data_IF_406902264807
#
_entry.id   IF_406902264807
#
_cell.length_a   1.000
_cell.length_b   1.000
_cell.length_c   1.000
_cell.angle_alpha   90.00
_cell.angle_beta   90.00
_cell.angle_gamma   90.00
#
_symmetry.space_group_name_H-M   'P 1'
#
loop_
_entity.id
_entity.type
_entity.pdbx_description
1 polymer ?
#
# COMPACT_ATOMS: atom_id res chain seq x y z
N UNK A 1 -0.85 32.68 -0.56
CA UNK A 1 -2.15 31.63 -0.39
C UNK A 1 -3.06 32.43 0.78
N UNK A 2 -4.03 32.31 0.28
CA UNK A 2 -5.17 33.29 1.52
C UNK A 2 -5.96 31.99 1.89
N UNK A 3 -6.12 32.26 3.22
CA UNK A 3 -6.35 30.79 4.16
C UNK A 3 -7.49 31.48 5.07
N UNK A 4 -8.78 31.09 4.52
CA UNK A 4 -10.26 31.44 5.71
C UNK A 4 -10.28 30.96 6.39
N UNK A 5 -10.49 30.84 7.28
CA UNK A 5 -11.51 29.87 8.60
C UNK A 5 -12.35 29.95 8.11
N UNK A 6 -13.42 28.79 8.45
CA UNK A 6 -14.96 28.75 8.25
C UNK A 6 -15.94 29.78 8.81
N UNK A 7 -15.50 30.34 10.07
CA UNK A 7 -16.11 31.44 11.01
C UNK A 7 -16.04 33.24 10.29
N UNK A 8 -15.61 33.08 8.49
CA UNK A 8 -15.37 34.11 7.99
C UNK A 8 -16.90 34.28 6.59
N UNK A 9 -18.03 33.03 7.01
CA UNK A 9 -19.02 32.77 6.23
C UNK A 9 -20.53 32.94 7.08
N UNK A 10 -20.71 33.52 5.73
CA UNK A 10 -22.53 34.42 6.25
C UNK A 10 -23.17 32.94 6.50
N UNK A 11 -24.22 33.38 7.23
CA UNK A 11 -25.43 31.97 7.45
C UNK A 11 -26.06 31.06 6.31
N UNK A 12 -25.57 32.25 5.21
CA UNK A 12 -26.49 31.29 3.74
C UNK A 12 -24.86 30.62 3.07
N UNK A 13 -24.26 30.75 3.72
CA UNK A 13 -22.87 29.76 3.29
C UNK A 13 -21.94 30.92 2.01
N UNK A 14 -22.07 31.90 2.02
CA UNK A 14 -21.49 33.00 1.25
C UNK A 14 -20.68 33.52 1.87
N UNK A 15 -19.19 34.29 1.13
CA UNK A 15 -18.26 34.60 1.63
C UNK A 15 -17.69 35.73 0.68
N UNK A 16 -17.40 37.01 1.40
CA UNK A 16 -16.80 38.30 0.35
C UNK A 16 -15.61 38.32 0.75
N UNK A 17 -14.19 38.54 0.11
CA UNK A 17 -12.93 39.10 0.79
C UNK A 17 -12.72 40.16 -0.23
N UNK A 18 -12.90 41.68 0.53
CA UNK A 18 -12.44 42.76 -0.53
C UNK A 18 -11.08 43.26 0.14
N UNK A 19 -10.90 44.54 -0.89
CA UNK A 19 -8.96 44.55 -0.48
C UNK A 19 -7.98 43.36 -0.90
N UNK A 20 -8.21 43.08 -1.52
CA UNK A 20 -7.46 41.71 -2.59
C UNK A 20 -6.69 42.76 -3.38
N UNK A 21 -5.16 42.85 -3.33
CA UNK A 21 -4.25 43.33 -4.81
C UNK A 21 -4.47 42.68 -6.34
N UNK A 22 -4.02 43.50 -7.03
CA UNK A 22 -4.29 42.85 -8.69
C UNK A 22 -2.86 41.47 -8.03
N UNK A 23 -3.19 39.97 -8.55
CA UNK A 23 -2.32 39.19 -8.28
C UNK A 23 -2.84 37.80 -8.65
N UNK A 24 -1.83 36.90 -8.30
CA UNK A 24 -2.52 35.54 -8.78
C UNK A 24 -3.08 34.76 -7.06
N UNK A 25 -3.65 34.27 -7.00
CA UNK A 25 -4.01 33.97 -5.50
C UNK A 25 -4.62 32.19 -5.25
N UNK A 26 -4.08 31.84 -4.42
CA UNK A 26 -4.80 30.33 -3.89
C UNK A 26 -5.83 30.24 -2.89
N UNK A 27 -6.86 30.45 -3.27
CA UNK A 27 -8.27 30.20 -2.34
C UNK A 27 -8.31 28.88 -1.39
N UNK A 28 -8.08 28.62 -0.60
CA UNK A 28 -8.17 27.69 -0.10
C UNK A 28 -9.07 27.81 1.77
N UNK A 29 -10.38 27.28 2.02
CA UNK A 29 -11.05 27.04 3.14
C UNK A 29 -11.21 25.75 4.05
N UNK A 30 -10.67 26.81 5.02
CA UNK A 30 -9.85 25.81 6.21
C UNK A 30 -11.07 25.35 7.07
N UNK A 31 -11.99 24.03 6.93
CA UNK A 31 -12.56 23.28 8.05
C UNK A 31 -12.25 22.09 8.42
N UNK A 32 -12.35 22.01 10.07
CA UNK A 32 -12.00 20.85 10.82
C UNK A 32 -12.80 19.76 10.37
N UNK A 33 -13.92 19.83 9.73
CA UNK A 33 -15.17 18.69 9.82
C UNK A 33 -14.51 18.25 7.92
N UNK A 34 -14.96 19.39 6.98
CA UNK A 34 -15.15 19.40 5.94
C UNK A 34 -13.60 19.65 4.74
N UNK A 35 -13.19 19.19 3.97
CA UNK A 35 -12.21 19.17 2.73
C UNK A 35 -12.58 19.69 1.84
N UNK A 36 -12.22 20.96 1.26
CA UNK A 36 -12.47 21.74 0.05
C UNK A 36 -11.38 21.60 -1.00
N UNK A 37 -11.66 21.56 -2.23
CA UNK A 37 -10.72 22.04 -3.04
C UNK A 37 -10.21 23.17 -3.18
N UNK A 38 -8.78 23.29 -2.79
CA UNK A 38 -8.16 24.70 -3.51
C UNK A 38 -8.67 24.91 -4.96
N UNK A 39 -8.51 26.46 -5.45
CA UNK A 39 -8.66 27.20 -6.38
C UNK A 39 -7.97 28.60 -6.73
N UNK A 40 -7.79 27.92 -7.53
CA UNK A 40 -6.38 29.28 -8.26
C UNK A 40 -7.28 30.37 -8.23
N UNK A 41 -7.16 31.46 -8.45
CA UNK A 41 -7.81 32.88 -8.62
C UNK A 41 -6.81 34.36 -9.06
N UNK A 42 -6.74 34.70 -10.65
CA UNK A 42 -5.95 35.22 -10.82
C UNK A 42 -6.95 36.35 -10.88
N UNK A 43 -6.33 37.78 -10.38
CA UNK A 43 -6.66 39.26 -10.33
C UNK A 43 -6.37 39.61 -10.93
N UNK A 44 -6.90 40.30 -12.20
CA UNK A 44 -5.99 41.31 -13.39
C UNK A 44 -5.76 42.80 -12.38
N UNK A 45 -4.89 43.61 -13.08
CA UNK A 45 -4.99 45.03 -12.73
C UNK A 45 -6.38 46.01 -13.14
N UNK A 46 -7.13 45.25 -13.75
CA UNK A 46 -8.40 45.95 -14.80
C UNK A 46 -9.66 45.33 -14.01
N UNK A 47 -9.33 44.71 -12.78
CA UNK A 47 -10.51 43.59 -11.92
C UNK A 47 -11.13 42.80 -12.46
N UNK A 48 -10.44 42.30 -13.79
CA UNK A 48 -11.22 40.67 -14.27
C UNK A 48 -10.77 39.90 -13.38
N UNK A 49 -11.56 38.96 -13.02
CA UNK A 49 -11.09 37.61 -11.92
C UNK A 49 -11.58 36.28 -12.66
N UNK A 50 -10.68 35.55 -13.24
CA UNK A 50 -10.25 34.29 -13.44
C UNK A 50 -10.09 33.32 -12.51
N UNK A 51 -11.41 32.18 -12.06
CA UNK A 51 -10.82 31.19 -11.81
C UNK A 51 -10.58 29.79 -11.88
N UNK A 52 -9.43 28.91 -11.42
CA UNK A 52 -9.15 27.85 -12.26
C UNK A 52 -8.74 26.61 -11.02
N UNK A 53 -9.21 25.41 -11.16
CA UNK A 53 -8.80 24.23 -10.30
C UNK A 53 -6.90 24.42 -10.21
N UNK A 54 -6.67 24.33 -8.85
CA UNK A 54 -5.33 24.42 -8.80
C UNK A 54 -4.78 22.53 -8.78
N UNK A 55 -4.13 22.50 -9.72
CA UNK A 55 -3.23 21.73 -10.61
C UNK A 55 -1.98 22.14 -10.17
N UNK A 56 -0.93 21.54 -9.61
CA UNK A 56 0.25 21.36 -8.86
C UNK A 56 1.64 20.57 -9.79
N UNK A 57 1.04 19.61 -10.47
CA UNK A 57 1.75 18.84 -11.55
C UNK A 57 1.47 19.46 -13.15
N UNK A 58 0.54 19.98 -13.27
CA UNK A 58 1.04 20.93 -14.94
C UNK A 58 0.27 22.08 -14.36
N UNK A 59 1.10 23.29 -14.27
CA UNK A 59 0.61 24.71 -14.32
C UNK A 59 0.09 25.18 -15.27
N UNK A 60 -0.09 24.26 -16.35
CA UNK A 60 -0.21 25.36 -17.77
C UNK A 60 -1.92 24.77 -18.12
N UNK A 61 -2.29 23.76 -17.10
CA UNK A 61 -3.56 22.99 -17.08
C UNK A 61 -4.82 24.20 -16.68
N UNK A 62 -5.50 24.66 -17.31
CA UNK A 62 -6.45 25.72 -16.80
C UNK A 62 -7.51 25.77 -17.06
N UNK A 63 -8.25 25.07 -15.91
CA UNK A 63 -9.75 24.80 -15.60
C UNK A 63 -10.81 25.45 -15.55
N UNK A 64 -11.10 26.24 -16.46
CA UNK A 64 -11.66 27.46 -15.78
C UNK A 64 -12.98 27.01 -15.07
N UNK A 65 -13.49 27.61 -13.70
CA UNK A 65 -14.67 28.07 -12.78
C UNK A 65 -15.21 28.96 -13.09
N UNK A 66 -16.83 28.84 -13.29
CA UNK A 66 -17.40 29.61 -13.46
C UNK A 66 -17.56 30.99 -12.20
N UNK A 67 -17.91 32.19 -12.40
CA UNK A 67 -18.19 32.85 -11.52
C UNK A 67 -19.31 33.48 -11.36
N UNK A 68 -19.98 33.30 -10.03
CA UNK A 68 -19.52 33.54 -8.82
C UNK A 68 -18.83 31.53 -8.57
N UNK A 69 -17.75 31.50 -7.46
CA UNK A 69 -17.29 30.82 -6.98
C UNK A 69 -18.05 29.71 -6.14
N UNK A 70 -18.51 28.44 -7.00
CA UNK A 70 -18.80 27.45 -6.18
C UNK A 70 -17.57 26.76 -5.56
N UNK A 71 -17.24 27.14 -4.77
CA UNK A 71 -16.29 25.82 -3.62
C UNK A 71 -17.09 24.42 -3.51
N UNK A 72 -17.18 23.56 -4.01
CA UNK A 72 -17.99 22.20 -3.50
C UNK A 72 -16.75 21.40 -2.53
N UNK A 73 -17.66 20.61 -1.55
CA UNK A 73 -16.97 19.85 -0.39
C UNK A 73 -16.47 18.80 -1.10
N UNK A 74 -15.64 18.13 -1.11
CA UNK A 74 -14.78 17.12 -1.33
C UNK A 74 -15.23 15.96 -0.54
N UNK A 75 -15.19 15.95 0.51
CA UNK A 75 -15.23 15.14 1.61
C UNK A 75 -14.91 15.21 2.82
N UNK A 76 -14.86 14.33 3.87
CA UNK A 76 -14.76 14.83 5.27
C UNK A 76 -13.27 14.55 5.32
N UNK A 77 -12.25 15.21 6.56
CA UNK A 77 -11.39 14.80 7.19
C UNK A 77 -11.09 13.59 7.73
N UNK A 78 -10.49 12.90 7.37
CA UNK A 78 -10.03 11.14 7.75
C UNK A 78 -8.94 11.55 8.94
N UNK A 79 -9.42 12.23 10.12
CA UNK A 79 -7.79 12.35 10.90
C UNK A 79 -7.60 10.74 10.96
N UNK A 80 -8.21 10.18 11.52
CA UNK A 80 -8.48 9.39 12.03
C UNK A 80 -8.07 7.46 10.90
N UNK A 81 -7.32 7.17 11.18
CA UNK A 81 -6.69 5.84 10.42
C UNK A 81 -7.92 4.85 11.62
N UNK A 82 -8.54 4.13 11.19
CA UNK A 82 -9.07 2.72 11.83
C UNK A 82 -8.23 2.03 12.29
N UNK A 83 -8.23 1.17 13.02
CA UNK A 83 -7.25 -0.11 13.52
C UNK A 83 -7.67 -0.97 12.84
N UNK A 84 -7.32 -1.77 12.34
CA UNK A 84 -7.28 -3.21 11.93
C UNK A 84 -7.87 -4.17 12.73
N UNK A 85 -9.24 -4.51 12.50
CA UNK A 85 -10.17 -4.78 13.60
C UNK A 85 -10.47 -6.35 13.13
N UNK A 86 -9.84 -7.53 13.26
CA UNK A 86 -10.04 -9.15 13.72
C UNK A 86 -11.62 -9.64 12.79
N UNK A 87 -11.66 -8.97 11.19
CA UNK A 87 -13.10 -9.39 10.97
C UNK A 87 -12.74 -10.75 10.49
N UNK A 88 -14.47 -11.49 10.22
CA UNK A 88 -14.87 -12.61 9.71
C UNK A 88 -14.05 -13.53 9.01
N UNK A 89 -13.74 -12.03 7.80
CA UNK A 89 -13.28 -12.02 6.45
C UNK A 89 -11.38 -12.87 6.84
N UNK A 90 -11.06 -12.30 8.00
CA UNK A 90 -9.94 -12.08 8.31
C UNK A 90 -9.22 -13.59 8.96
N UNK A 91 -10.28 -13.97 9.02
CA UNK A 91 -9.81 -16.15 8.68
C UNK A 91 -9.82 -16.71 7.83
N UNK A 92 -10.24 -16.15 6.75
CA UNK A 92 -9.87 -16.59 5.20
C UNK A 92 -8.78 -16.01 4.32
N UNK A 93 -7.73 -15.24 5.57
CA UNK A 93 -6.96 -14.97 5.50
C UNK A 93 -5.45 -16.07 4.95
N UNK A 94 -4.78 -16.34 4.24
CA UNK A 94 -3.58 -17.13 3.48
C UNK A 94 -3.00 -17.67 4.81
N UNK A 95 -2.47 -16.54 5.41
CA UNK A 95 -1.98 -16.79 6.53
C UNK A 95 -2.66 -17.43 7.71
N UNK A 96 -3.58 -17.34 8.29
CA UNK A 96 -4.25 -17.76 9.45
C UNK A 96 -4.82 -19.44 8.74
N UNK A 97 -5.58 -19.59 8.02
CA UNK A 97 -5.64 -20.78 7.26
C UNK A 97 -4.50 -21.44 6.85
N UNK A 98 -3.46 -21.18 6.75
CA UNK A 98 -2.29 -22.23 6.40
C UNK A 98 -1.46 -22.59 7.86
N UNK A 99 -1.49 -21.54 8.77
CA UNK A 99 -1.42 -21.91 10.21
C UNK A 99 -2.58 -23.02 11.17
N UNK A 100 -3.87 -22.86 10.49
CA UNK A 100 -4.91 -23.66 11.18
C UNK A 100 -4.73 -24.88 10.93
N UNK A 101 -4.85 -25.22 9.52
CA UNK A 101 -4.76 -26.36 8.78
C UNK A 101 -3.90 -27.26 8.93
N UNK A 102 -2.71 -27.09 9.22
CA UNK A 102 -1.40 -28.21 9.79
C UNK A 102 -1.65 -28.46 11.28
N UNK A 103 -2.15 -27.60 12.05
CA UNK A 103 -2.82 -28.05 13.60
C UNK A 103 -3.80 -29.08 13.56
N UNK A 104 -4.69 -28.78 12.67
CA UNK A 104 -5.77 -29.47 13.11
C UNK A 104 -5.56 -30.75 12.33
N UNK A 105 -4.73 -31.31 11.29
CA UNK A 105 -4.47 -32.36 10.52
C UNK A 105 -3.43 -33.32 12.14
N UNK A 106 -2.46 -32.23 12.64
CA UNK A 106 -1.88 -32.89 13.49
C UNK A 106 -2.64 -33.95 14.95
N UNK A 107 -3.82 -32.99 15.00
CA UNK A 107 -4.56 -33.39 15.91
C UNK A 107 -5.66 -34.34 15.59
N UNK A 108 -6.01 -34.39 14.16
CA UNK A 108 -7.38 -35.34 13.82
C UNK A 108 -6.09 -36.49 13.80
N UNK A 109 -5.03 -36.73 12.95
CA UNK A 109 -4.46 -37.65 11.84
C UNK A 109 -4.15 -38.91 13.26
N UNK A 110 -4.05 -38.69 14.34
CA UNK A 110 -3.68 -39.67 15.35
C UNK A 110 -5.08 -40.45 16.22
N UNK A 111 -5.93 -39.37 15.84
CA UNK A 111 -7.54 -39.88 16.08
C UNK A 111 -8.11 -40.97 14.92
N UNK A 112 -8.06 -40.69 13.80
CA UNK A 112 -8.55 -41.67 12.62
C UNK A 112 -7.16 -42.19 11.85
N UNK A 113 -6.11 -42.22 12.16
CA UNK A 113 -5.27 -43.25 11.87
C UNK A 113 -4.56 -43.87 13.32
N UNK A 114 -4.94 -45.09 13.89
CA UNK A 114 -4.70 -45.70 15.02
C UNK A 114 -3.23 -45.88 14.97
N UNK A 115 -2.22 -45.17 15.33
CA UNK A 115 -0.48 -45.77 14.93
C UNK A 115 0.04 -47.06 15.89
N UNK A 116 -1.49 -47.93 16.33
CA UNK A 116 -0.92 -49.29 16.51
C UNK A 116 -1.48 -50.47 16.16
N UNK A 117 -1.86 -50.31 15.17
CA UNK A 117 -2.05 -51.52 14.09
C UNK A 117 -0.95 -51.48 12.97
N UNK A 118 -0.13 -52.98 13.22
CA UNK A 118 0.76 -53.40 12.39
C UNK A 118 0.74 -53.07 10.78
N UNK A 119 -0.11 -53.45 10.30
CA UNK A 119 -0.31 -53.33 8.89
C UNK A 119 -0.06 -51.72 8.23
N UNK A 120 -0.76 -51.00 8.92
CA UNK A 120 -0.73 -49.57 8.59
C UNK A 120 0.70 -48.84 8.56
N UNK A 121 1.11 -49.33 9.25
CA UNK A 121 3.11 -48.98 9.59
C UNK A 121 3.45 -49.77 8.56
N UNK A 122 3.34 -50.83 8.24
CA UNK A 122 4.08 -51.12 6.77
C UNK A 122 3.69 -50.64 5.88
N UNK A 123 2.35 -49.93 5.62
CA UNK A 123 1.81 -49.08 4.17
C UNK A 123 2.92 -47.86 4.62
N UNK A 124 2.76 -47.79 5.45
CA UNK A 124 2.91 -45.98 5.91
C UNK A 124 4.92 -46.37 5.69
N UNK A 125 5.52 -47.15 6.14
CA UNK A 125 6.54 -47.19 6.16
C UNK A 125 7.47 -47.13 4.33
N UNK A 126 6.54 -48.31 3.54
CA UNK A 126 6.16 -48.36 2.29
C UNK A 126 6.22 -47.34 1.50
N UNK A 127 4.99 -45.85 2.29
CA UNK A 127 4.85 -45.17 1.43
C UNK A 127 5.89 -44.04 1.57
N UNK A 128 6.55 -44.03 2.53
CA UNK A 128 7.70 -43.06 3.16
C UNK A 128 9.25 -43.36 2.51
N UNK A 129 8.91 -44.93 2.31
CA UNK A 129 10.38 -45.39 1.62
C UNK A 129 10.35 -45.13 0.33
N UNK A 130 8.99 -45.31 -0.64
CA UNK A 130 8.61 -44.71 -2.15
C UNK A 130 8.63 -43.24 -2.07
N UNK A 131 8.39 -42.21 -0.99
CA UNK A 131 8.59 -40.83 -1.34
C UNK A 131 10.17 -40.45 -0.75
N UNK A 132 11.18 -41.81 -0.53
CA UNK A 132 11.87 -41.50 -0.35
C UNK A 132 13.28 -42.02 -1.30
N UNK A 133 12.56 -42.77 -1.84
CA UNK A 133 13.12 -43.07 -3.39
C UNK A 133 13.66 -41.81 -3.88
N UNK A 134 13.12 -40.66 -3.88
CA UNK A 134 13.30 -39.37 -4.42
C UNK A 134 14.18 -38.43 -3.31
N UNK A 135 15.45 -38.60 -3.23
CA UNK A 135 16.95 -37.92 -2.73
C UNK A 135 16.47 -36.63 -2.04
N UNK A 136 16.43 -36.53 -0.80
CA UNK A 136 15.86 -34.98 -0.10
C UNK A 136 15.25 -34.71 0.17
N UNK A 137 14.40 -35.81 1.52
CA UNK A 137 13.33 -35.02 2.13
C UNK A 137 14.35 -34.00 3.48
N UNK A 138 14.01 -32.68 3.32
CA UNK A 138 14.82 -32.11 4.51
C UNK A 138 14.00 -32.40 5.68
N UNK A 139 14.89 -32.49 6.76
CA UNK A 139 14.11 -32.37 8.68
C UNK A 139 12.86 -31.57 8.35
N UNK A 140 12.42 -31.99 9.61
CA UNK A 140 11.41 -31.26 9.60
C UNK A 140 11.89 -29.35 10.44
N UNK A 141 12.91 -29.93 11.15
CA UNK A 141 13.52 -28.90 11.51
C UNK A 141 13.86 -27.30 9.59
N UNK A 142 14.23 -28.06 9.22
CA UNK A 142 15.27 -27.74 8.06
C UNK A 142 13.51 -26.56 7.36
N UNK A 143 12.27 -27.55 6.90
CA UNK A 143 11.14 -27.23 6.86
C UNK A 143 10.13 -25.71 7.24
N UNK A 144 10.20 -26.60 8.29
CA UNK A 144 9.81 -25.20 9.55
C UNK A 144 10.75 -23.63 9.25
N UNK A 145 11.97 -23.39 9.24
CA UNK A 145 12.95 -22.66 9.20
C UNK A 145 12.71 -21.97 7.91
N UNK A 146 12.39 -22.45 6.77
CA UNK A 146 12.13 -22.14 5.35
C UNK A 146 11.28 -21.48 5.23
N UNK A 147 10.04 -22.04 6.10
CA UNK A 147 8.53 -21.25 6.02
C UNK A 147 8.40 -20.21 7.07
N UNK A 148 8.95 -19.86 7.86
CA UNK A 148 9.11 -18.82 8.95
C UNK A 148 10.21 -17.53 8.70
N UNK A 149 11.08 -17.73 8.13
CA UNK A 149 12.43 -16.89 7.81
C UNK A 149 11.50 -15.90 6.50
N UNK A 150 12.16 -14.73 6.65
CA UNK A 150 11.76 -13.97 6.03
C UNK A 150 13.15 -13.56 4.91
N UNK A 151 12.65 -13.37 3.72
CA UNK A 151 14.13 -13.66 2.68
C UNK A 151 15.01 -12.23 2.93
N UNK A 152 16.57 -12.57 3.25
CA UNK A 152 17.35 -11.94 2.98
C UNK A 152 17.86 -12.06 1.88
N UNK A 153 17.81 -11.47 0.81
CA UNK A 153 18.72 -11.18 -0.52
C UNK A 153 20.21 -11.25 -0.02
N UNK A 154 20.89 -12.37 -1.29
CA UNK A 154 21.91 -13.19 -1.13
C UNK A 154 23.18 -12.16 -1.96
N UNK A 155 23.30 -11.05 -0.88
CA UNK A 155 24.91 -10.68 -0.75
C UNK A 155 25.98 -11.51 -1.25
N UNK A 156 26.66 -10.74 -2.44
CA UNK A 156 28.00 -11.40 -2.57
C UNK A 156 29.03 -11.34 -2.44
N UNK A 157 29.45 -12.50 -1.63
CA UNK A 157 31.25 -12.35 -1.27
C UNK A 157 32.15 -13.74 -1.60
N UNK A 158 33.20 -14.32 -1.97
CA UNK A 158 33.98 -13.65 -2.96
C UNK A 158 35.08 -14.94 -3.11
N UNK A 159 35.90 -15.09 -3.84
CA UNK A 159 37.32 -15.85 -4.02
C UNK A 159 37.93 -16.82 -5.63
N UNK A 160 38.72 -15.93 -6.24
CA UNK A 160 39.67 -16.78 -6.93
C UNK A 160 39.34 -17.82 -7.71
N UNK A 161 40.16 -17.17 -9.33
CA UNK A 161 41.21 -17.43 -9.72
C UNK A 161 41.29 -17.38 -11.21
N UNK A 162 42.90 -17.54 -11.70
CA UNK A 162 43.10 -17.32 -13.07
C UNK A 162 42.83 -17.79 -14.32
N UNK A 163 43.28 -17.15 -15.40
CA UNK A 163 42.76 -17.63 -17.16
C UNK A 163 42.71 -16.56 -17.73
N UNK A 164 43.41 -16.75 -18.51
CA UNK A 164 44.28 -15.41 -19.85
C UNK A 164 43.72 -15.94 -21.00
N UNK A 165 43.98 -14.69 -21.72
CA UNK A 165 44.36 -14.70 -23.44
C UNK A 165 42.41 -13.92 -23.70
N UNK A 166 41.95 -13.26 -24.62
CA UNK A 166 42.77 -11.86 -25.34
C UNK A 166 42.44 -11.06 -26.81
N UNK A 167 42.68 -10.15 -26.88
CA UNK A 167 42.12 -8.95 -28.05
C UNK A 167 41.51 -7.72 -27.90
N UNK A 168 42.44 -6.90 -28.13
CA UNK A 168 41.93 -5.29 -28.16
C UNK A 168 41.06 -5.33 -29.78
N UNK A 169 41.90 -3.80 -30.61
CA UNK A 169 41.61 -2.66 -29.82
C UNK A 169 40.11 -1.82 -30.12
N UNK A 170 40.02 -0.49 -29.22
CA UNK A 170 39.76 0.89 -30.32
C UNK A 170 38.87 1.98 -29.25
N UNK A 171 39.53 2.67 -29.10
CA UNK A 171 39.64 4.02 -29.32
C UNK A 171 38.45 5.35 -29.59
N UNK A 172 38.87 6.16 -28.38
CA UNK A 172 38.54 7.93 -28.52
C UNK A 172 38.87 8.49 -27.46
#
# INVERSE_FOLDING_TARGET
ILIFPASFRRDDGSFTVSDVPSGSYVLEISSPTYRFQPVRVDITTTGKMRACVVNYIKTSEVIRLPYPLQMRCVGLHSYFIPRETWGWSDFLNPMVLMMVLPLLIILLLPKVFNPSDPEMRQEMEQSMNMLNSNQELPDVSELMTKFFSPPKSHGKTGGGVRGHRGGAPCAS
#
